data_IF_772308740079
#
_entry.id   IF_772308740079
#
_cell.length_a   1.000
_cell.length_b   1.000
_cell.length_c   1.000
_cell.angle_alpha   90.00
_cell.angle_beta   90.00
_cell.angle_gamma   90.00
#
_symmetry.space_group_name_H-M   'P 1'
#
loop_
_entity.id
_entity.type
_entity.pdbx_description
1 polymer ?
#
# COMPACT_ATOMS: atom_id res chain seq x y z
N UNK A 1 1.46 15.66 15.76
CA UNK A 1 1.99 14.34 15.54
C UNK A 1 2.18 13.71 17.05
N UNK A 2 2.20 12.85 16.92
CA UNK A 2 2.64 12.01 17.84
C UNK A 2 3.18 10.43 17.78
N UNK A 3 3.72 9.98 17.45
CA UNK A 3 4.01 8.54 17.38
C UNK A 3 4.41 8.21 18.45
N UNK A 4 3.98 7.64 19.61
CA UNK A 4 3.85 7.56 21.01
C UNK A 4 5.54 6.56 21.37
N UNK A 5 6.28 7.19 21.43
CA UNK A 5 7.30 6.39 22.51
C UNK A 5 7.59 5.33 22.29
N UNK A 6 6.75 4.38 21.99
CA UNK A 6 6.64 3.36 22.57
C UNK A 6 6.38 2.11 21.71
N UNK A 7 5.63 2.31 20.45
CA UNK A 7 5.48 1.75 19.16
C UNK A 7 6.71 0.68 18.64
N UNK A 8 6.45 -0.47 18.82
CA UNK A 8 7.79 -1.16 18.20
C UNK A 8 7.87 -1.01 16.41
N UNK A 9 9.00 -1.64 16.22
CA UNK A 9 9.59 -1.41 14.81
C UNK A 9 8.29 -1.89 13.75
N UNK A 10 7.97 -3.13 14.46
CA UNK A 10 6.89 -4.13 13.32
C UNK A 10 5.86 -3.34 13.64
N UNK A 11 5.24 -2.81 15.36
CA UNK A 11 4.23 -2.63 14.96
C UNK A 11 3.54 -0.92 13.92
N UNK A 12 4.66 -0.50 14.04
CA UNK A 12 5.08 0.63 12.93
C UNK A 12 5.35 0.43 11.17
N UNK A 13 5.44 -0.69 11.24
CA UNK A 13 5.36 -1.37 9.97
C UNK A 13 3.78 -2.21 9.45
N UNK A 14 3.52 -3.19 10.38
CA UNK A 14 2.06 -3.75 10.09
C UNK A 14 1.06 -2.72 10.35
N UNK A 15 1.31 -1.32 11.17
CA UNK A 15 -0.30 -0.55 11.44
C UNK A 15 0.70 0.83 11.34
N UNK A 16 1.02 1.82 10.10
CA UNK A 16 1.58 2.86 10.46
C UNK A 16 0.38 3.65 10.50
N UNK A 17 0.60 4.79 11.64
CA UNK A 17 -0.22 5.70 11.91
C UNK A 17 -0.68 6.57 10.61
N UNK A 18 0.11 7.12 9.84
CA UNK A 18 0.02 7.83 9.10
C UNK A 18 0.45 7.65 7.42
N UNK A 19 0.53 8.39 6.22
CA UNK A 19 1.47 8.01 5.22
C UNK A 19 2.54 8.25 5.21
N UNK A 20 2.99 9.62 5.96
CA UNK A 20 4.42 9.56 6.50
C UNK A 20 5.39 8.79 6.99
N UNK A 21 4.69 7.86 8.35
CA UNK A 21 5.55 6.43 8.90
C UNK A 21 5.18 5.31 7.68
N UNK A 22 4.02 5.30 6.68
CA UNK A 22 4.07 4.37 6.14
C UNK A 22 5.14 4.27 5.18
N UNK A 23 5.28 5.57 4.28
CA UNK A 23 6.31 5.55 3.09
C UNK A 23 7.91 5.74 4.07
N UNK A 24 8.09 5.51 5.17
CA UNK A 24 9.70 5.83 5.67
C UNK A 24 10.32 4.81 6.60
N UNK A 25 9.24 3.85 6.79
CA UNK A 25 9.77 2.67 7.74
C UNK A 25 10.52 1.76 7.56
N UNK A 26 9.93 1.94 6.28
CA UNK A 26 11.10 0.92 5.31
C UNK A 26 11.47 0.93 4.18
N UNK A 27 12.10 0.36 3.45
CA UNK A 27 12.70 0.00 2.10
C UNK A 27 13.02 -0.95 1.20
N UNK A 28 12.45 -1.03 -0.37
CA UNK A 28 11.69 0.25 -0.51
C UNK A 28 10.53 0.61 0.02
N UNK A 29 10.28 1.92 -0.60
CA UNK A 29 9.26 2.70 0.64
C UNK A 29 7.78 2.15 -0.53
N UNK A 30 6.86 2.42 0.88
CA UNK A 30 5.35 2.09 0.00
C UNK A 30 5.16 2.44 -0.92
N UNK A 31 4.47 1.96 -1.40
CA UNK A 31 3.63 2.39 -3.20
C UNK A 31 2.00 3.15 -2.42
N UNK A 32 1.85 4.14 -2.89
CA UNK A 32 0.47 4.74 -2.75
C UNK A 32 0.20 5.25 -4.19
N UNK A 33 -1.27 4.77 -4.40
CA UNK A 33 -2.40 5.10 -5.33
C UNK A 33 -3.41 5.92 -4.48
N UNK A 34 -3.97 6.93 -5.49
CA UNK A 34 -5.27 7.04 -5.39
C UNK A 34 -6.64 6.37 -5.59
N UNK A 35 -7.05 5.97 -4.55
CA UNK A 35 -8.34 5.35 -4.49
C UNK A 35 -9.71 5.87 -4.02
N UNK A 36 -10.89 5.48 -4.21
CA UNK A 36 -11.75 5.52 -4.56
C UNK A 36 -12.87 4.48 -3.71
N UNK A 37 -13.68 4.57 -2.76
CA UNK A 37 -14.21 3.64 -2.28
C UNK A 37 -15.95 3.78 -3.13
N UNK A 38 -15.87 2.18 -3.20
CA UNK A 38 -16.82 1.35 -4.30
C UNK A 38 -18.09 0.94 -2.94
N UNK A 39 -17.87 0.47 -2.63
CA UNK A 39 -18.64 0.06 -1.30
C UNK A 39 -17.78 0.27 0.77
N UNK A 40 -18.49 -0.83 1.57
CA UNK A 40 -17.93 -0.84 3.09
C UNK A 40 -17.05 -0.70 2.91
N UNK A 41 -16.07 -1.69 2.29
CA UNK A 41 -15.27 -2.42 2.59
C UNK A 41 -14.45 -2.85 1.05
N UNK A 42 -15.35 -2.36 -0.13
CA UNK A 42 -14.21 -2.33 -1.42
C UNK A 42 -13.83 -0.53 -1.93
N UNK A 43 -12.92 -1.10 -2.40
CA UNK A 43 -12.32 0.55 -2.93
C UNK A 43 -12.11 -0.08 -4.53
N UNK A 44 -11.74 1.00 -5.29
CA UNK A 44 -11.71 1.26 -6.98
C UNK A 44 -10.05 1.76 -6.35
N UNK A 45 -9.20 1.13 -7.64
CA UNK A 45 -7.82 1.39 -7.70
C UNK A 45 -7.13 1.28 -8.72
N UNK A 46 -6.99 2.13 -9.73
CA UNK A 46 -6.12 2.02 -11.13
C UNK A 46 -7.25 1.20 -11.65
N UNK A 47 -8.50 1.22 -12.28
CA UNK A 47 -9.69 0.41 -12.69
C UNK A 47 -10.06 -0.95 -11.72
N UNK A 48 -9.10 -1.42 -11.03
CA UNK A 48 -9.07 -2.40 -10.36
C UNK A 48 -10.28 -2.09 -9.12
N UNK A 49 -11.16 -3.46 -8.78
CA UNK A 49 -11.74 -3.78 -7.72
C UNK A 49 -11.01 -4.55 -6.88
N UNK A 50 -10.74 -3.78 -5.37
CA UNK A 50 -10.07 -4.43 -4.48
C UNK A 50 -10.69 -4.68 -2.89
N UNK A 51 -11.07 -6.09 -2.33
CA UNK A 51 -11.53 -5.91 -1.28
C UNK A 51 -10.55 -5.67 -0.27
N UNK A 52 -11.04 -5.24 0.98
CA UNK A 52 -10.15 -4.94 2.13
C UNK A 52 -11.24 -5.70 3.51
N UNK A 53 -10.41 -6.98 3.33
CA UNK A 53 -11.73 -8.18 4.45
C UNK A 53 -11.29 -7.78 5.85
N UNK A 54 -10.03 -6.91 6.56
CA UNK A 54 -9.93 -6.26 7.55
C UNK A 54 -10.12 -5.50 8.21
N UNK A 55 -10.78 -4.50 6.60
CA UNK A 55 -10.90 -3.76 7.29
C UNK A 55 -11.87 -2.57 8.31
N UNK A 56 -11.33 -2.10 9.39
CA UNK A 56 -12.59 -2.37 10.66
C UNK A 56 -13.47 -1.43 10.96
N UNK A 57 -12.99 0.02 9.94
CA UNK A 57 -14.18 1.11 10.01
C UNK A 57 -15.00 0.86 8.37
N UNK A 58 -16.26 0.81 8.28
CA UNK A 58 -16.56 0.87 6.94
C UNK A 58 -16.51 2.25 6.22
N UNK A 59 -15.78 2.49 4.91
CA UNK A 59 -16.09 3.11 4.05
C UNK A 59 -16.91 4.06 3.43
N UNK A 60 -16.96 5.05 3.28
CA UNK A 60 -18.48 5.71 2.53
C UNK A 60 -18.49 5.83 0.96
N UNK A 61 -19.13 5.06 0.52
CA UNK A 61 -19.01 5.24 -1.10
C UNK A 61 -19.19 6.82 -1.47
N UNK A 62 -17.85 6.07 -2.54
CA UNK A 62 -17.57 8.04 -3.18
C UNK A 62 -16.29 8.81 -2.59
N UNK A 63 -15.92 8.11 -1.09
CA UNK A 63 -14.77 9.07 -0.66
C UNK A 63 -13.36 8.51 -1.10
N UNK A 64 -13.31 9.38 -1.47
CA UNK A 64 -11.46 9.81 -2.09
C UNK A 64 -10.39 8.61 -0.68
N UNK A 65 -9.52 8.36 -1.21
CA UNK A 65 -8.37 7.36 -0.31
C UNK A 65 -7.39 7.53 -0.64
N UNK A 66 -6.13 7.47 -0.42
CA UNK A 66 -4.55 7.26 -0.27
C UNK A 66 -4.83 5.19 -0.15
N UNK A 67 -4.16 4.46 -1.12
CA UNK A 67 -3.98 3.23 -1.25
C UNK A 67 -2.80 2.22 -1.15
N UNK A 68 -2.34 2.45 -0.25
CA UNK A 68 -0.81 1.82 0.13
C UNK A 68 -0.64 0.23 0.03
N UNK A 69 0.29 -0.06 -0.69
CA UNK A 69 0.51 -1.17 -1.09
C UNK A 69 2.27 -1.44 -0.44
N UNK A 70 2.85 -2.62 0.32
CA UNK A 70 4.34 -2.61 0.33
C UNK A 70 4.55 -3.44 -1.37
N UNK A 71 5.66 -3.09 -2.03
CA UNK A 71 5.95 -3.91 -3.14
C UNK A 71 6.87 -5.25 -2.78
N UNK A 72 7.03 -5.76 -1.41
CA UNK A 72 7.04 -7.27 -1.17
C UNK A 72 5.66 -7.61 -1.23
N UNK A 73 4.63 -6.71 -0.87
CA UNK A 73 3.47 -7.69 -0.63
C UNK A 73 2.68 -7.91 -2.23
N UNK A 74 3.25 -7.72 -3.48
CA UNK A 74 2.69 -7.58 -4.75
C UNK A 74 3.12 -9.08 -5.36
N UNK A 75 2.57 -9.80 -5.38
CA UNK A 75 3.26 -10.90 -5.72
C UNK A 75 2.07 -11.16 -7.53
N UNK A 76 2.81 -12.16 -9.02
CA UNK A 76 2.34 -12.14 -9.39
C UNK A 76 0.53 -13.18 -9.62
N UNK A 77 0.64 -14.12 -8.52
CA UNK A 77 -0.48 -14.94 -8.10
C UNK A 77 -1.78 -14.57 -7.49
N UNK A 78 -1.55 -13.19 -7.02
CA UNK A 78 -2.92 -12.20 -6.34
C UNK A 78 -3.80 -12.14 -7.82
N UNK A 79 -4.85 -12.05 -7.35
CA UNK A 79 -6.34 -11.98 -8.35
C UNK A 79 -6.23 -10.39 -8.62
N UNK A 80 -5.60 -9.36 -8.31
CA UNK A 80 -5.79 -7.93 -8.31
C UNK A 80 -4.18 -7.57 -8.90
N UNK A 81 -4.37 -6.87 -10.53
CA UNK A 81 -2.84 -6.82 -11.36
C UNK A 81 -2.89 -5.50 -11.31
N UNK A 82 -1.70 -4.45 -11.55
CA UNK A 82 -1.24 -3.02 -11.55
C UNK A 82 -0.68 -3.32 -12.54
N UNK A 83 -0.85 -2.76 -14.26
CA UNK A 83 -0.02 -2.72 -14.82
C UNK A 83 0.83 -1.54 -14.70
N UNK A 84 2.21 -2.15 -14.71
CA UNK A 84 3.36 -0.90 -14.54
C UNK A 84 4.58 -1.13 -15.82
N UNK A 85 4.86 -0.19 -16.50
CA UNK A 85 6.29 0.07 -17.27
C UNK A 85 7.27 0.37 -16.42
N UNK A 86 8.38 -0.36 -16.25
CA UNK A 86 8.98 -0.52 -15.64
C UNK A 86 9.89 1.41 -16.05
N UNK A 87 10.82 2.13 -15.83
CA UNK A 87 11.95 3.35 -16.06
C UNK A 87 13.08 2.53 -15.76
N UNK A 88 13.07 1.94 -14.29
CA UNK A 88 14.45 1.64 -14.12
C UNK A 88 14.57 -0.21 -13.55
N UNK A 89 15.45 -1.20 -13.44
CA UNK A 89 15.42 -2.32 -12.83
C UNK A 89 17.23 -1.85 -12.36
N UNK A 90 16.65 -1.79 -10.48
CA UNK A 90 17.71 -1.77 -9.37
C UNK A 90 18.19 -3.14 -8.86
N UNK A 91 19.10 -3.45 -9.74
CA UNK A 91 19.60 -4.99 -9.31
C UNK A 91 21.14 -5.41 -8.00
N UNK A 92 20.47 -5.96 -7.16
CA UNK A 92 21.11 -5.79 -5.46
C UNK A 92 21.74 -7.17 -5.14
N UNK A 93 21.64 -8.03 -6.23
CA UNK A 93 21.87 -9.19 -6.20
C UNK A 93 20.75 -10.52 -6.28
N UNK A 94 20.38 -10.93 -5.50
CA UNK A 94 19.35 -11.94 -5.18
C UNK A 94 17.97 -11.11 -5.38
N UNK A 95 18.08 -10.10 -5.53
CA UNK A 95 17.07 -9.01 -5.41
C UNK A 95 16.81 -7.86 -6.51
N UNK A 96 15.71 -7.72 -7.47
CA UNK A 96 15.84 -6.83 -8.01
C UNK A 96 14.70 -5.81 -8.00
N UNK A 97 14.69 -4.53 -7.52
CA UNK A 97 13.67 -3.70 -7.95
C UNK A 97 13.31 -2.80 -9.18
N UNK A 98 11.64 -2.88 -9.33
CA UNK A 98 11.15 -2.14 -10.68
C UNK A 98 10.72 -0.91 -10.02
N UNK A 99 11.04 0.34 -11.14
CA UNK A 99 10.71 1.74 -10.81
C UNK A 99 10.05 2.30 -11.54
N UNK A 100 8.66 2.43 -11.49
CA UNK A 100 7.95 3.00 -12.56
C UNK A 100 6.50 3.81 -12.21
#
# INVERSE_FOLDING_TARGET
MSASASDTPIELYENPDNDFVAGFIDSPRMNFLTAKAVGPKTVEVAVQRVELPNLETALQTGQSLQFGIRPEHLDAATAVHFPMVADVAEELGATTFAHG
#
